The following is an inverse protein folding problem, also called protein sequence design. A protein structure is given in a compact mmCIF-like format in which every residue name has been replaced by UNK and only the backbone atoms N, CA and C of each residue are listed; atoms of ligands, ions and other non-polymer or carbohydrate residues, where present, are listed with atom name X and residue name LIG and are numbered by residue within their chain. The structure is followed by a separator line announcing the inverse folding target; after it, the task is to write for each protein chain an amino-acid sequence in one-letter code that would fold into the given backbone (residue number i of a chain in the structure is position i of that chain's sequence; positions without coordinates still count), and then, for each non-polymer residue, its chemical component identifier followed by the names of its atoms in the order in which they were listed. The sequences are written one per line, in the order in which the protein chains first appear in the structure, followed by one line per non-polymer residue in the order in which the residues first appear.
data_IF_456934874365
#
_entry.id   IF_456934874365
#
_cell.length_a   1.000
_cell.length_b   1.000
_cell.length_c   1.000
_cell.angle_alpha   90.00
_cell.angle_beta   90.00
_cell.angle_gamma   90.00
#
_symmetry.space_group_name_H-M   'P 1'
#
loop_
_entity.id
_entity.type
_entity.pdbx_description
1 polymer ?
#
# COMPACT_ATOMS: atom_id res chain seq x y z
N UNK A 1 -3.06 18.23 20.03
CA UNK A 1 -2.29 17.44 19.78
C UNK A 1 -0.99 18.32 20.30
N UNK A 2 0.48 17.64 20.31
CA UNK A 2 1.69 18.09 21.13
C UNK A 2 2.67 18.82 19.88
N UNK A 3 1.98 20.22 19.54
CA UNK A 3 2.36 21.27 19.32
C UNK A 3 4.52 21.46 18.92
N UNK A 4 4.68 21.30 20.18
CA UNK A 4 6.59 21.44 20.31
C UNK A 4 7.08 19.88 19.95
N UNK A 5 6.28 19.08 20.17
CA UNK A 5 6.32 17.85 19.88
C UNK A 5 6.59 17.89 18.03
N UNK A 6 5.40 18.13 17.51
CA UNK A 6 4.94 18.24 15.83
C UNK A 6 6.61 18.79 15.46
N UNK A 7 6.45 19.99 15.63
CA UNK A 7 7.73 20.79 15.25
C UNK A 7 9.04 20.35 16.06
N UNK A 8 9.41 19.64 16.43
CA UNK A 8 10.69 19.16 17.05
C UNK A 8 10.98 17.89 15.80
N UNK A 9 9.84 16.99 15.49
CA UNK A 9 9.84 15.56 14.45
C UNK A 9 9.71 16.27 13.32
N UNK A 10 9.27 17.61 13.34
CA UNK A 10 9.20 18.01 11.79
C UNK A 10 10.66 18.17 10.99
N UNK A 11 11.42 19.07 12.23
CA UNK A 11 12.56 19.75 12.04
C UNK A 11 13.52 18.65 12.07
N UNK A 12 13.71 17.62 12.64
CA UNK A 12 14.60 16.72 12.63
C UNK A 12 14.50 15.88 11.28
N UNK A 13 12.91 15.38 10.82
CA UNK A 13 12.75 15.02 9.38
C UNK A 13 13.37 15.72 8.12
N UNK A 14 13.17 17.22 8.25
CA UNK A 14 13.82 18.23 7.13
C UNK A 14 15.12 17.88 7.06
N UNK A 15 15.86 17.77 8.71
CA UNK A 15 17.30 17.96 8.34
C UNK A 15 17.66 16.84 7.47
N UNK A 16 17.09 15.39 7.15
CA UNK A 16 17.16 14.16 6.83
C UNK A 16 16.47 14.10 5.53
N UNK A 17 15.80 14.73 5.49
CA UNK A 17 14.88 14.84 3.97
C UNK A 17 15.69 15.69 2.91
N UNK A 18 16.42 16.55 3.59
CA UNK A 18 17.43 17.37 2.57
C UNK A 18 18.23 16.68 1.26
N UNK A 19 18.65 15.88 2.78
CA UNK A 19 20.09 14.42 1.90
C UNK A 19 19.30 13.17 1.42
N UNK A 20 17.91 13.08 1.27
CA UNK A 20 17.27 11.91 0.65
C UNK A 20 17.06 10.87 1.91
N UNK A 21 17.56 11.11 2.98
CA UNK A 21 17.74 10.16 3.81
C UNK A 21 16.86 9.89 4.59
N UNK A 22 16.26 8.88 5.29
CA UNK A 22 15.19 8.32 6.74
C UNK A 22 16.04 7.69 7.16
N UNK A 23 16.80 7.62 8.11
CA UNK A 23 17.15 6.96 9.68
C UNK A 23 16.05 5.93 10.18
N UNK A 24 15.12 6.26 10.47
CA UNK A 24 14.07 6.19 11.14
C UNK A 24 13.43 5.13 10.60
N UNK A 25 13.08 5.23 9.16
CA UNK A 25 12.04 4.06 8.90
C UNK A 25 12.52 3.65 7.14
N UNK A 26 13.89 3.99 6.90
CA UNK A 26 14.48 3.36 5.27
C UNK A 26 13.60 4.25 4.45
N UNK A 27 12.87 4.91 4.26
CA UNK A 27 12.04 5.05 3.51
C UNK A 27 12.46 5.42 1.94
N UNK A 28 12.41 4.78 0.71
CA UNK A 28 12.67 5.17 -0.05
C UNK A 28 14.04 4.18 -0.55
N UNK A 29 14.20 3.02 0.52
CA UNK A 29 15.61 2.42 0.22
C UNK A 29 15.70 1.06 -0.53
N UNK A 30 13.90 0.80 -0.95
CA UNK A 30 14.04 -0.28 -1.92
C UNK A 30 13.34 -0.05 -3.10
N UNK A 31 13.70 -0.64 -4.14
CA UNK A 31 12.92 0.05 -5.81
C UNK A 31 11.56 0.22 -5.64
N UNK A 32 11.08 -0.94 -4.94
CA UNK A 32 9.60 -0.79 -5.01
C UNK A 32 9.21 0.31 -4.14
N UNK A 33 9.55 0.87 -2.77
CA UNK A 33 9.26 2.32 -2.73
C UNK A 33 9.85 3.47 -3.53
N UNK A 34 10.32 3.35 -4.16
CA UNK A 34 11.09 4.39 -5.13
C UNK A 34 10.07 4.23 -6.43
N UNK A 35 9.73 3.49 -6.87
CA UNK A 35 8.80 3.38 -7.71
C UNK A 35 7.04 4.13 -7.70
N UNK A 36 6.74 4.11 -6.57
CA UNK A 36 5.57 4.85 -5.90
C UNK A 36 5.91 6.08 -5.06
N UNK A 37 7.22 6.55 -5.65
CA UNK A 37 7.92 7.79 -5.55
C UNK A 37 7.29 9.07 -6.15
N UNK A 38 7.99 10.45 -6.05
CA UNK A 38 7.59 11.35 -7.18
C UNK A 38 8.40 11.34 -7.50
N UNK A 39 8.87 11.16 -8.98
CA UNK A 39 10.31 11.40 -10.09
C UNK A 39 10.65 12.28 -10.31
N UNK A 40 10.01 13.68 -9.81
CA UNK A 40 10.51 15.01 -10.12
C UNK A 40 11.75 15.35 -8.47
N UNK A 41 11.14 14.66 -7.85
CA UNK A 41 12.31 14.29 -5.83
C UNK A 41 13.46 14.00 -6.04
N UNK A 42 14.13 15.15 -5.62
CA UNK A 42 15.48 14.21 -5.56
C UNK A 42 16.46 14.71 -4.18
N UNK A 43 17.31 14.17 -4.00
CA UNK A 43 18.09 12.66 -3.90
C UNK A 43 16.53 11.37 -4.22
N UNK A 44 16.02 11.50 -3.39
CA UNK A 44 15.16 10.62 -2.95
C UNK A 44 13.92 10.77 -3.20
N UNK A 45 13.34 10.31 -4.73
CA UNK A 45 11.32 10.18 -4.32
C UNK A 45 10.62 10.34 -3.62
N UNK A 46 10.89 9.77 -2.75
CA UNK A 46 9.81 8.85 -1.93
C UNK A 46 10.15 10.21 -0.13
N UNK A 47 10.64 11.35 -0.27
CA UNK A 47 11.11 12.11 0.83
C UNK A 47 11.46 13.09 0.44
N UNK A 48 10.90 14.20 0.81
CA UNK A 48 10.65 15.52 0.39
C UNK A 48 10.80 16.52 2.10
N UNK A 49 11.37 17.82 1.93
CA UNK A 49 11.01 18.55 3.08
C UNK A 49 9.32 19.15 3.31
N UNK A 50 9.25 19.32 4.72
CA UNK A 50 8.10 19.79 4.79
C UNK A 50 7.92 21.25 5.25
N UNK A 51 8.02 21.84 4.36
CA UNK A 51 8.39 23.50 4.40
C UNK A 51 7.61 24.38 4.08
N UNK A 52 6.80 24.27 2.82
CA UNK A 52 5.44 25.31 2.39
C UNK A 52 4.55 24.87 2.59
N UNK A 53 3.83 26.23 3.21
CA UNK A 53 2.45 26.25 3.48
C UNK A 53 1.43 26.51 2.55
N UNK A 54 0.10 26.13 3.03
CA UNK A 54 -0.30 25.42 3.88
C UNK A 54 -0.29 24.02 4.30
N UNK A 55 -0.10 23.66 5.79
CA UNK A 55 0.09 22.31 6.16
C UNK A 55 -1.59 21.69 6.55
N UNK A 56 -1.87 20.53 6.21
CA UNK A 56 -2.84 19.75 6.40
C UNK A 56 -2.51 18.40 7.75
N UNK A 57 -3.28 18.36 8.87
CA UNK A 57 -2.83 17.19 9.45
C UNK A 57 -4.27 16.49 9.16
N UNK A 58 -3.70 14.88 8.93
CA UNK A 58 -5.04 14.04 9.07
C UNK A 58 -4.83 12.86 9.46
N UNK A 59 -5.69 12.39 10.32
CA UNK A 59 -6.24 11.12 11.16
C UNK A 59 -6.13 10.17 10.39
N UNK A 60 -5.16 9.21 10.56
CA UNK A 60 -4.71 7.90 10.12
C UNK A 60 -5.13 7.02 10.75
N UNK A 61 -6.32 5.95 10.31
CA UNK A 61 -6.45 4.97 10.92
C UNK A 61 -6.26 3.59 10.23
N UNK A 62 -6.62 2.23 11.16
CA UNK A 62 -5.72 0.87 10.45
C UNK A 62 -7.16 0.60 9.55
N UNK A 63 -6.80 0.23 8.35
CA UNK A 63 -8.00 -0.62 7.41
C UNK A 63 -7.04 -1.13 6.50
N UNK A 64 -8.44 -2.30 5.84
CA UNK A 64 -8.09 -2.77 4.82
C UNK A 64 -8.99 -2.89 3.46
N UNK A 65 -8.38 -3.14 2.17
CA UNK A 65 -9.23 -2.98 1.04
C UNK A 65 -9.82 -4.48 0.89
N UNK A 66 -9.44 -5.62 1.72
CA UNK A 66 -9.90 -7.03 1.15
C UNK A 66 -8.84 -7.92 2.23
N UNK A 67 -9.25 -8.99 1.76
CA UNK A 67 -8.53 -10.48 1.93
C UNK A 67 -7.97 -11.16 0.73
N UNK A 68 -6.71 -11.57 0.97
CA UNK A 68 -6.20 -12.77 -0.02
C UNK A 68 -6.60 -14.20 -0.07
N UNK A 69 -6.92 -14.44 1.54
CA UNK A 69 -7.73 -15.69 1.46
C UNK A 69 -9.37 -15.28 0.70
N UNK A 70 -9.64 -16.54 0.33
CA UNK A 70 -11.21 -16.25 -0.01
C UNK A 70 -11.29 -17.84 -0.67
N UNK A 71 -12.62 -17.83 -1.07
CA UNK A 71 -13.33 -18.90 -1.94
C UNK A 71 -12.81 -19.39 -3.07
N UNK A 72 -12.30 -20.91 -3.31
CA UNK A 72 -11.54 -21.42 -4.55
C UNK A 72 -12.45 -21.34 -5.99
N UNK A 73 -12.21 -20.74 -6.76
CA UNK A 73 -12.68 -21.08 -7.45
C UNK A 73 -12.25 -21.20 -9.40
N UNK A 74 -13.28 -21.40 -10.09
CA UNK A 74 -12.79 -22.04 -11.28
C UNK A 74 -12.73 -21.02 -12.54
N UNK A 75 -11.81 -21.03 -13.72
CA UNK A 75 -12.35 -19.84 -14.64
C UNK A 75 -13.64 -19.56 -14.78
N UNK A 76 -14.53 -20.31 -14.76
CA UNK A 76 -16.54 -19.57 -14.95
C UNK A 76 -17.07 -19.26 -13.03
N UNK A 77 -15.69 -19.00 -12.15
CA UNK A 77 -16.01 -18.34 -11.09
C UNK A 77 -17.07 -19.39 -9.96
N UNK A 78 -17.27 -20.54 -10.49
CA UNK A 78 -17.87 -21.57 -9.68
C UNK A 78 -17.32 -21.54 -8.71
N UNK A 79 -17.55 -21.87 -7.42
CA UNK A 79 -16.99 -22.26 -6.01
C UNK A 79 -16.27 -23.71 -6.24
N UNK A 80 -15.63 -24.00 -5.59
CA UNK A 80 -15.26 -25.74 -5.79
C UNK A 80 -15.19 -25.91 -4.16
N UNK A 81 -15.58 -27.22 -4.26
CA UNK A 81 -15.21 -28.32 -2.70
C UNK A 81 -14.14 -28.78 -2.39
N UNK A 82 -13.95 -29.42 -1.54
CA UNK A 82 -12.44 -29.85 -1.06
C UNK A 82 -12.26 -30.88 -2.06
N UNK A 83 -12.30 -31.62 -2.82
CA UNK A 83 -12.31 -32.52 -4.16
C UNK A 83 -12.28 -31.63 -4.81
N UNK A 84 -12.60 -30.36 -5.10
CA UNK A 84 -12.01 -29.33 -6.57
C UNK A 84 -12.99 -29.76 -7.56
N UNK A 85 -14.51 -30.07 -6.93
CA UNK A 85 -15.70 -30.27 -7.80
C UNK A 85 -16.24 -29.12 -8.10
N UNK A 86 -16.96 -28.25 -8.95
CA UNK A 86 -18.14 -27.45 -8.88
C UNK A 86 -19.38 -27.03 -7.80
N UNK A 87 -19.75 -26.75 -6.94
CA UNK A 87 -20.63 -26.56 -6.45
C UNK A 87 -21.55 -25.81 -7.23
N UNK A 88 -22.74 -26.91 -7.68
CA UNK A 88 -24.25 -25.92 -8.60
C UNK A 88 -24.59 -25.08 -7.89
N UNK A 89 -24.43 -24.12 -8.52
CA UNK A 89 -25.55 -23.00 -8.21
C UNK A 89 -24.47 -21.53 -7.46
N UNK A 90 -23.19 -21.97 -6.99
CA UNK A 90 -22.51 -21.14 -5.93
C UNK A 90 -21.34 -20.58 -6.89
N UNK A 91 -21.47 -19.50 -6.60
CA UNK A 91 -20.26 -18.37 -7.71
C UNK A 91 -19.38 -17.45 -6.33
N UNK A 92 -18.61 -17.40 -6.58
CA UNK A 92 -17.50 -16.16 -5.84
C UNK A 92 -16.89 -15.45 -6.89
N UNK A 93 -16.46 -14.19 -6.57
CA UNK A 93 -16.06 -13.06 -7.35
C UNK A 93 -15.22 -11.91 -6.53
N UNK A 94 -14.36 -11.21 -6.95
CA UNK A 94 -13.76 -10.52 -6.73
C UNK A 94 -13.08 -10.91 -5.12
N UNK A 95 -13.27 -9.96 -3.81
CA UNK A 95 -12.69 -9.92 -2.47
C UNK A 95 -13.24 -11.30 -1.99
N UNK A 96 -14.29 -11.50 -2.13
CA UNK A 96 -14.77 -13.09 -1.40
C UNK A 96 -14.15 -14.59 -2.63
N UNK A 97 -13.13 -14.50 -3.63
CA UNK A 97 -12.64 -15.28 -4.10
C UNK A 97 -11.32 -15.68 -3.45
N UNK A 98 -10.96 -16.47 -4.00
CA UNK A 98 -9.17 -16.53 -3.36
C UNK A 98 -8.58 -15.56 -4.42
N UNK A 99 -7.38 -14.95 -3.52
CA UNK A 99 -6.99 -13.63 -4.27
C UNK A 99 -5.97 -14.34 -5.70
N UNK A 100 -5.93 -14.42 -6.90
CA UNK A 100 -5.23 -14.53 -7.98
C UNK A 100 -3.38 -14.13 -7.59
N UNK A 101 -3.59 -13.11 -6.22
CA UNK A 101 -2.15 -12.76 -6.25
C UNK A 101 -1.21 -12.82 -5.32
N UNK A 102 -2.08 -14.74 -4.25
CA UNK A 102 -1.11 -15.11 -3.38
C UNK A 102 -1.41 -13.99 -2.56
N UNK A 103 -0.98 -13.61 -1.83
CA UNK A 103 -0.79 -13.04 -0.74
C UNK A 103 0.46 -11.89 -0.50
N UNK A 104 0.68 -11.55 -1.72
CA UNK A 104 1.34 -10.36 -1.98
C UNK A 104 0.67 -9.36 -3.14
N UNK A 105 1.06 -8.43 -2.85
CA UNK A 105 -0.13 -7.27 -4.36
C UNK A 105 1.64 -6.78 -5.24
N UNK A 106 1.45 -7.57 -6.53
CA UNK A 106 2.79 -7.35 -7.16
C UNK A 106 2.86 -5.92 -7.60
N UNK A 107 3.88 -4.42 -7.51
CA UNK A 107 4.09 -3.66 -8.26
C UNK A 107 4.05 -3.78 -9.95
N UNK A 108 3.12 -2.95 -10.87
CA UNK A 108 2.01 -1.97 -10.43
C UNK A 108 0.73 -1.97 -10.55
N UNK A 109 0.41 -3.90 -9.73
CA UNK A 109 -1.57 -3.83 -10.17
C UNK A 109 -1.80 -3.51 -8.73
N UNK A 110 -2.72 -2.53 -9.26
CA UNK A 110 -3.62 -2.27 -7.76
C UNK A 110 -4.70 -3.16 -7.97
N UNK A 111 -5.28 -3.92 -6.84
CA UNK A 111 -6.22 -4.21 -6.63
C UNK A 111 -7.87 -3.98 -8.15
N UNK A 112 -7.57 -2.91 -8.07
CA UNK A 112 -9.00 -2.20 -8.98
C UNK A 112 -8.28 -2.10 -10.41
N UNK A 113 -7.33 -2.84 -10.64
CA UNK A 113 -6.87 -2.94 -12.75
C UNK A 113 -6.85 -4.05 -12.59
N UNK A 114 -7.46 -4.87 -11.81
CA UNK A 114 -8.03 -6.46 -12.35
C UNK A 114 -9.59 -6.54 -11.87
N UNK A 115 -10.48 -5.72 -12.27
CA UNK A 115 -11.82 -6.21 -12.18
C UNK A 115 -12.18 -5.72 -13.59
#
# INVERSE_FOLDING_TARGET
MDAAGLERTIAEYNRHARTGSDPAFGKGGTAYNRFYGDPDIRPNPCIAPIETPPFYAVQVHVGDLGTYAGIVTNANAQALDANRRPIPGLYAVGNDALSIMGGITPAPASPWDLR
#
